data_IF_920923934976
#
_entry.id   IF_920923934976
#
_cell.length_a   1.000
_cell.length_b   1.000
_cell.length_c   1.000
_cell.angle_alpha   90.00
_cell.angle_beta   90.00
_cell.angle_gamma   90.00
#
_symmetry.space_group_name_H-M   'P 1'
#
loop_
_entity.id
_entity.type
_entity.pdbx_description
1 polymer ?
#
# COMPACT_ATOMS: atom_id res chain seq x y z
N UNK A 1 -40.66 -29.20 22.22
CA UNK A 1 -40.89 -27.99 22.17
C UNK A 1 -40.61 -27.04 21.02
N UNK A 2 -41.74 -26.70 20.40
CA UNK A 2 -41.46 -25.84 19.23
C UNK A 2 -41.52 -24.46 19.08
N UNK A 3 -40.26 -23.39 19.02
CA UNK A 3 -39.98 -22.41 19.06
C UNK A 3 -40.71 -21.31 17.56
N UNK A 4 -41.64 -20.80 17.26
CA UNK A 4 -41.96 -20.48 16.07
C UNK A 4 -41.07 -18.82 16.11
N UNK A 5 -40.24 -18.69 15.25
CA UNK A 5 -39.66 -17.05 14.65
C UNK A 5 -40.94 -17.00 14.10
N UNK A 6 -41.51 -15.44 14.23
CA UNK A 6 -42.35 -14.96 13.38
C UNK A 6 -41.53 -14.02 12.56
N UNK A 7 -41.41 -13.81 11.65
CA UNK A 7 -40.52 -12.62 10.10
C UNK A 7 -41.66 -10.95 10.49
N UNK A 8 -41.21 -10.51 10.06
CA UNK A 8 -41.69 -9.29 10.09
C UNK A 8 -41.43 -8.77 8.86
N UNK A 9 -42.57 -8.62 7.83
CA UNK A 9 -42.42 -7.74 6.56
C UNK A 9 -42.31 -6.65 6.97
N UNK A 10 -41.46 -5.48 6.62
CA UNK A 10 -41.83 -4.30 6.43
C UNK A 10 -41.93 -3.68 5.33
N UNK A 11 -43.27 -3.29 4.55
CA UNK A 11 -43.36 -2.75 3.00
C UNK A 11 -43.38 -1.74 3.34
N UNK A 12 -42.15 -1.03 2.68
CA UNK A 12 -42.45 0.15 2.14
C UNK A 12 -42.94 0.84 1.22
N UNK A 13 -43.58 1.87 2.01
CA UNK A 13 -44.17 2.51 0.45
C UNK A 13 -43.50 3.70 0.01
N UNK A 14 -43.67 3.34 -1.79
CA UNK A 14 -43.13 4.75 -2.66
C UNK A 14 -44.27 5.37 -3.10
N UNK A 15 -43.70 6.90 -2.41
CA UNK A 15 -44.77 8.33 -3.07
C UNK A 15 -43.91 8.53 -3.80
N UNK A 16 -44.71 8.42 -5.00
CA UNK A 16 -44.51 9.42 -6.30
C UNK A 16 -45.31 10.35 -6.10
N UNK A 17 -43.96 11.59 -6.31
CA UNK A 17 -44.28 12.95 -6.43
C UNK A 17 -44.20 13.27 -7.74
N UNK A 18 -45.40 13.64 -7.81
CA UNK A 18 -45.51 14.34 -9.87
C UNK A 18 -45.69 15.60 -9.32
N UNK A 19 -44.32 16.37 -9.81
CA UNK A 19 -44.03 17.81 -9.99
C UNK A 19 -44.50 17.80 -11.34
N UNK A 20 -45.65 19.30 -11.18
CA UNK A 20 -46.49 19.76 -12.55
C UNK A 20 -45.37 20.96 -13.05
N UNK A 21 -45.34 21.44 -13.98
CA UNK A 21 -44.41 21.86 -14.83
C UNK A 21 -45.30 23.61 -14.38
N UNK A 22 -45.09 24.64 -13.96
CA UNK A 22 -45.19 25.56 -13.62
C UNK A 22 -44.19 26.47 -14.50
N UNK A 23 -44.37 27.30 -15.65
CA UNK A 23 -43.57 28.40 -16.01
C UNK A 23 -43.55 29.60 -14.78
N UNK A 24 -42.63 30.29 -14.18
CA UNK A 24 -42.32 31.07 -13.21
C UNK A 24 -41.13 32.03 -14.33
N UNK A 25 -41.57 33.85 -14.34
CA UNK A 25 -40.80 34.57 -14.80
C UNK A 25 -39.10 34.12 -14.35
N UNK A 26 -37.89 34.51 -14.82
CA UNK A 26 -36.53 34.95 -14.41
C UNK A 26 -36.39 35.66 -13.61
N UNK A 27 -36.35 35.89 -12.90
CA UNK A 27 -35.89 37.19 -12.04
C UNK A 27 -34.36 37.30 -11.81
N UNK A 28 -33.57 37.79 -12.22
CA UNK A 28 -32.13 37.94 -12.53
C UNK A 28 -31.35 38.16 -11.05
N UNK A 29 -31.31 37.30 -10.54
CA UNK A 29 -30.45 37.21 -9.57
C UNK A 29 -29.18 37.53 -10.08
N UNK A 30 -28.17 38.40 -9.89
CA UNK A 30 -26.82 38.44 -9.95
C UNK A 30 -26.37 37.56 -8.71
N UNK A 31 -25.57 36.19 -8.82
CA UNK A 31 -25.20 36.21 -8.03
C UNK A 31 -23.57 36.70 -8.08
N UNK A 32 -23.16 37.25 -7.02
CA UNK A 32 -21.58 37.75 -6.64
C UNK A 32 -20.68 36.80 -6.63
N UNK A 33 -20.20 36.42 -7.46
CA UNK A 33 -19.18 34.87 -7.24
C UNK A 33 -17.97 35.61 -6.34
N UNK A 34 -17.93 35.71 -5.45
CA UNK A 34 -16.46 36.01 -4.07
C UNK A 34 -15.69 34.99 -5.19
N UNK A 35 -14.65 36.01 -4.73
CA UNK A 35 -13.21 35.61 -5.39
C UNK A 35 -12.90 34.38 -5.17
N UNK A 36 -12.80 33.10 -5.25
CA UNK A 36 -11.89 32.05 -4.99
C UNK A 36 -10.64 32.77 -5.06
N UNK A 37 -10.17 32.59 -3.41
CA UNK A 37 -8.73 32.73 -3.06
C UNK A 37 -8.04 31.49 -3.48
N UNK A 38 -7.45 31.41 -4.68
CA UNK A 38 -6.51 30.29 -5.25
C UNK A 38 -5.49 30.35 -4.54
N UNK A 39 -5.37 28.70 -3.53
CA UNK A 39 -4.17 29.05 -2.35
C UNK A 39 -3.29 28.34 -3.52
N UNK A 40 -2.46 29.36 -3.98
CA UNK A 40 -1.04 28.53 -4.50
C UNK A 40 -0.74 27.74 -3.44
N UNK A 41 -0.88 26.54 -3.94
CA UNK A 41 0.34 25.58 -3.62
C UNK A 41 1.63 25.64 -3.80
N UNK A 42 2.32 25.70 -2.61
CA UNK A 42 3.76 25.87 -2.62
C UNK A 42 4.10 24.82 -3.93
N UNK A 43 5.87 25.34 -4.71
CA UNK A 43 6.08 24.73 -5.54
C UNK A 43 7.16 23.88 -5.27
N UNK A 44 7.31 22.62 -5.49
CA UNK A 44 8.39 21.53 -4.81
C UNK A 44 9.48 22.42 -5.57
N UNK A 45 11.01 22.80 -4.78
CA UNK A 45 12.15 23.30 -5.27
C UNK A 45 12.51 22.25 -6.44
N UNK A 46 13.83 22.56 -7.19
CA UNK A 46 13.97 22.26 -8.07
C UNK A 46 14.87 21.39 -7.62
N UNK A 47 15.26 19.87 -7.87
CA UNK A 47 16.12 18.92 -7.31
C UNK A 47 15.60 18.18 -5.85
N UNK A 48 14.65 18.44 -5.20
CA UNK A 48 14.26 17.97 -4.04
C UNK A 48 13.26 16.88 -4.54
N UNK A 49 13.42 15.87 -3.82
CA UNK A 49 12.46 14.69 -3.95
C UNK A 49 11.38 14.79 -2.87
N UNK A 50 10.28 15.17 -3.21
CA UNK A 50 8.90 15.14 -2.30
C UNK A 50 8.09 13.98 -2.20
N UNK A 51 7.87 13.72 -1.03
CA UNK A 51 7.15 12.02 -1.17
C UNK A 51 5.74 12.40 -0.53
N UNK A 52 4.71 12.16 -1.11
CA UNK A 52 3.41 12.51 -0.66
C UNK A 52 3.02 10.92 0.32
N UNK A 53 3.39 9.91 0.06
CA UNK A 53 3.11 8.49 0.73
C UNK A 53 4.12 7.72 0.62
N UNK A 54 4.42 7.04 1.79
CA UNK A 54 5.36 5.99 1.85
C UNK A 54 4.93 5.19 2.91
N UNK A 55 5.48 3.08 2.26
CA UNK A 55 4.69 2.93 3.18
C UNK A 55 5.29 1.12 3.25
N UNK A 56 5.15 0.29 3.77
CA UNK A 56 5.90 -0.87 4.03
C UNK A 56 4.84 -2.19 3.97
N UNK A 57 4.72 -3.30 2.86
CA UNK A 57 3.56 -4.35 3.16
C UNK A 57 4.33 -5.53 2.59
N UNK A 58 3.93 -6.85 3.04
CA UNK A 58 4.55 -8.24 2.66
C UNK A 58 3.16 -8.57 1.37
N UNK A 59 4.07 -9.33 0.51
CA UNK A 59 3.05 -9.47 -1.02
C UNK A 59 3.50 -11.11 -1.19
N UNK A 60 2.06 -11.94 -0.71
CA UNK A 60 2.15 -13.23 -1.44
C UNK A 60 2.66 -13.91 0.24
N UNK A 61 3.39 -15.29 0.06
CA UNK A 61 3.38 -15.86 1.23
C UNK A 61 2.59 -16.98 1.59
N UNK A 62 3.24 -17.39 2.65
CA UNK A 62 2.14 -18.55 3.35
C UNK A 62 2.46 -18.09 4.83
N UNK A 63 0.95 -19.03 5.48
CA UNK A 63 1.28 -18.55 6.72
C UNK A 63 0.91 -20.32 7.37
N UNK A 64 1.82 -20.22 8.61
CA UNK A 64 2.21 -21.89 9.24
C UNK A 64 1.67 -21.40 11.01
N UNK A 65 0.98 -21.78 10.97
CA UNK A 65 0.52 -22.22 12.54
C UNK A 65 1.23 -23.33 12.97
N UNK A 66 1.87 -23.24 14.53
CA UNK A 66 2.60 -24.18 15.08
C UNK A 66 1.73 -24.79 16.17
N UNK A 67 1.56 -26.12 16.57
CA UNK A 67 0.60 -26.29 17.73
C UNK A 67 1.16 -26.02 18.85
N UNK A 68 1.08 -26.29 20.05
CA UNK A 68 1.15 -26.00 21.50
C UNK A 68 1.24 -24.91 21.81
N UNK A 69 1.14 -24.69 22.82
CA UNK A 69 1.02 -23.14 23.44
C UNK A 69 2.19 -22.17 23.55
N UNK A 70 1.87 -20.73 23.34
CA UNK A 70 2.97 -19.89 22.97
C UNK A 70 3.92 -19.31 24.40
N UNK A 71 4.89 -19.88 24.74
CA UNK A 71 5.69 -19.08 25.71
C UNK A 71 6.76 -17.92 25.56
N UNK A 72 6.49 -16.86 25.72
CA UNK A 72 6.98 -15.28 25.75
C UNK A 72 8.46 -15.22 26.25
N UNK A 73 8.95 -16.73 27.26
CA UNK A 73 10.04 -16.22 27.34
C UNK A 73 10.76 -17.37 26.64
N UNK A 74 10.13 -17.92 25.88
CA UNK A 74 11.07 -19.33 24.94
C UNK A 74 10.59 -18.98 23.84
N UNK A 75 10.39 -17.99 23.32
CA UNK A 75 9.79 -17.63 21.55
C UNK A 75 10.78 -17.10 20.49
N UNK A 76 12.07 -17.21 20.77
CA UNK A 76 13.61 -17.43 20.21
C UNK A 76 13.68 -18.93 19.64
N UNK A 77 13.50 -19.86 20.93
CA UNK A 77 14.10 -21.23 20.52
C UNK A 77 12.83 -21.77 20.24
N UNK A 78 11.41 -21.65 20.83
CA UNK A 78 10.49 -22.87 20.23
C UNK A 78 9.47 -21.88 19.01
N UNK A 79 8.84 -22.36 18.13
CA UNK A 79 7.74 -21.75 17.93
C UNK A 79 6.36 -22.34 18.34
N UNK A 80 5.99 -23.10 19.33
CA UNK A 80 4.82 -23.66 20.06
C UNK A 80 4.14 -22.62 19.83
N UNK A 81 2.89 -22.83 19.84
CA UNK A 81 1.68 -22.07 19.63
C UNK A 81 1.84 -20.51 18.75
N UNK A 82 2.49 -20.22 17.76
CA UNK A 82 3.39 -19.58 17.25
C UNK A 82 2.52 -19.45 15.41
N UNK A 83 2.15 -18.72 14.89
CA UNK A 83 1.27 -18.56 13.85
C UNK A 83 2.72 -17.15 13.20
N UNK A 84 3.20 -17.83 12.00
CA UNK A 84 4.21 -17.12 11.27
C UNK A 84 4.14 -16.64 9.80
N UNK A 85 4.00 -15.70 9.32
CA UNK A 85 4.00 -15.28 7.85
C UNK A 85 4.99 -16.01 7.40
N UNK A 86 5.70 -16.37 6.35
CA UNK A 86 7.07 -16.78 5.77
C UNK A 86 6.73 -16.59 4.17
N UNK A 87 7.74 -16.95 3.78
CA UNK A 87 8.51 -17.08 2.21
C UNK A 87 7.66 -15.65 1.34
N UNK A 88 6.90 -14.35 1.94
CA UNK A 88 6.59 -13.35 1.54
C UNK A 88 7.60 -12.23 0.65
N UNK A 89 7.13 -11.82 -0.18
CA UNK A 89 7.71 -10.57 -0.51
C UNK A 89 7.91 -9.71 -0.15
N UNK A 90 8.74 -8.62 0.34
CA UNK A 90 8.87 -7.18 1.17
C UNK A 90 8.42 -6.21 0.07
N UNK A 91 7.31 -5.58 0.10
CA UNK A 91 7.44 -4.15 -0.52
C UNK A 91 7.97 -2.91 0.36
N UNK A 92 8.49 -2.20 -0.71
CA UNK A 92 8.06 -0.60 -0.14
C UNK A 92 7.90 0.49 -1.58
N UNK A 93 7.06 0.71 -0.80
CA UNK A 93 5.97 1.91 -1.80
C UNK A 93 5.95 3.47 -1.43
N UNK A 94 6.59 4.25 -2.41
CA UNK A 94 7.00 5.53 -2.51
C UNK A 94 5.78 6.25 -3.59
N UNK A 95 4.90 7.24 -3.45
CA UNK A 95 3.99 7.64 -3.67
C UNK A 95 4.82 9.03 -4.30
N UNK A 96 5.46 9.99 -5.32
CA UNK A 96 5.51 11.17 -4.95
C UNK A 96 4.60 12.17 -5.07
N UNK A 97 5.26 13.43 -4.33
CA UNK A 97 3.94 14.18 -4.33
C UNK A 97 2.86 15.18 -5.51
N UNK A 98 3.73 14.65 -6.70
CA UNK A 98 2.92 15.09 -7.91
C UNK A 98 3.17 13.66 -9.05
N UNK A 99 2.42 13.17 -8.80
CA UNK A 99 2.20 11.87 -9.68
C UNK A 99 1.34 12.10 -10.80
N UNK A 100 2.05 11.86 -12.03
CA UNK A 100 2.01 11.70 -13.44
C UNK A 100 2.18 10.85 -14.55
N UNK A 101 3.19 9.78 -13.90
CA UNK A 101 3.27 8.47 -14.63
C UNK A 101 2.66 7.32 -14.08
N UNK A 102 2.73 6.12 -14.94
CA UNK A 102 1.91 4.91 -14.12
C UNK A 102 3.12 4.50 -13.32
N UNK A 103 2.76 3.87 -12.35
CA UNK A 103 3.56 2.91 -11.08
C UNK A 103 4.67 2.07 -11.58
N UNK A 104 5.45 2.02 -11.18
CA UNK A 104 6.72 1.21 -11.25
C UNK A 104 7.19 0.65 -10.36
N UNK A 105 7.37 -0.89 -10.65
CA UNK A 105 7.79 -1.91 -9.76
C UNK A 105 9.45 -2.32 -10.26
N UNK A 106 10.01 -2.57 -9.19
CA UNK A 106 11.57 -3.15 -9.58
C UNK A 106 11.92 -4.41 -8.66
N UNK A 107 12.35 -4.95 -9.40
CA UNK A 107 12.48 -6.90 -9.03
C UNK A 107 14.09 -6.61 -9.16
N UNK A 108 14.75 -6.75 -8.43
CA UNK A 108 16.13 -7.09 -8.31
C UNK A 108 16.74 -8.56 -8.83
N UNK A 109 18.11 -8.55 -9.25
CA UNK A 109 18.66 -10.04 -9.62
C UNK A 109 18.83 -11.04 -8.25
N UNK A 110 19.50 -11.87 -9.31
CA UNK A 110 20.16 -13.26 -8.08
C UNK A 110 21.09 -12.46 -6.91
N UNK A 111 21.10 -13.12 -6.09
CA UNK A 111 21.16 -13.06 -4.88
C UNK A 111 21.56 -10.97 -4.30
N UNK A 112 20.43 -10.72 -5.08
CA UNK A 112 20.62 -8.64 -5.04
C UNK A 112 19.38 -8.18 -3.88
N UNK A 113 18.90 -7.37 -3.63
CA UNK A 113 17.94 -7.17 -2.78
C UNK A 113 17.41 -5.32 -3.59
N UNK A 114 16.49 -4.72 -3.06
CA UNK A 114 15.65 -3.84 -3.73
C UNK A 114 17.03 -2.44 -3.27
N UNK A 115 18.00 -2.33 -2.51
CA UNK A 115 18.96 -1.80 -2.31
C UNK A 115 19.64 -0.77 -3.37
N UNK A 116 19.59 -2.27 -4.16
CA UNK A 116 20.27 -1.75 -5.82
C UNK A 116 19.39 -0.63 -6.63
N UNK A 117 18.42 -0.65 -6.73
CA UNK A 117 17.68 0.28 -7.19
C UNK A 117 17.50 1.70 -6.26
N UNK A 118 18.23 1.80 -4.78
CA UNK A 118 17.21 2.96 -4.26
C UNK A 118 19.02 3.85 -4.00
N UNK A 119 20.19 2.88 -4.64
CA UNK A 119 21.56 4.31 -4.15
C UNK A 119 22.36 3.14 -5.10
N UNK A 120 23.84 4.14 -5.67
CA UNK A 120 24.47 3.61 -6.09
C UNK A 120 26.04 3.03 -5.11
N UNK A 121 26.75 2.39 -5.27
CA UNK A 121 27.92 2.34 -4.57
C UNK A 121 28.85 3.80 -4.02
N UNK A 122 29.02 4.32 -5.24
CA UNK A 122 29.66 5.77 -4.34
C UNK A 122 28.33 6.93 -4.52
N UNK A 123 27.43 6.37 -3.70
CA UNK A 123 26.55 7.42 -3.45
C UNK A 123 25.77 8.26 -3.87
N UNK A 124 25.47 7.90 -5.38
CA UNK A 124 24.38 8.97 -6.25
C UNK A 124 23.16 8.46 -6.30
N UNK A 125 22.23 9.16 -6.36
CA UNK A 125 20.96 8.48 -6.65
C UNK A 125 20.84 7.41 -7.45
N UNK A 126 19.53 6.68 -6.90
CA UNK A 126 19.39 5.33 -7.60
C UNK A 126 18.23 5.39 -8.22
N UNK A 127 18.12 4.48 -9.13
CA UNK A 127 16.65 4.36 -10.25
C UNK A 127 15.07 4.93 -9.51
N UNK A 128 14.94 4.75 -8.25
CA UNK A 128 14.24 4.50 -7.97
C UNK A 128 13.62 6.31 -7.62
N UNK A 129 14.85 6.81 -7.13
CA UNK A 129 14.42 8.28 -6.76
C UNK A 129 14.32 9.33 -8.13
N UNK A 130 14.94 8.77 -9.25
CA UNK A 130 14.88 9.45 -10.53
C UNK A 130 13.41 9.30 -11.48
N UNK A 131 12.46 7.94 -11.00
CA UNK A 131 11.46 7.77 -11.05
C UNK A 131 10.70 8.36 -10.45
N UNK A 132 10.91 8.34 -9.07
CA UNK A 132 9.77 9.31 -7.89
C UNK A 132 10.22 10.83 -8.91
N UNK A 133 11.11 11.52 -9.06
CA UNK A 133 11.20 12.87 -9.37
C UNK A 133 10.58 12.76 -11.12
N UNK A 134 10.47 11.75 -11.58
CA UNK A 134 9.59 11.76 -13.23
C UNK A 134 8.24 11.58 -12.50
N UNK A 135 7.51 11.63 -11.72
CA UNK A 135 6.14 11.46 -11.29
C UNK A 135 5.82 9.88 -11.46
N UNK A 136 6.69 9.30 -10.97
CA UNK A 136 6.40 7.49 -10.70
C UNK A 136 6.04 6.92 -9.73
N UNK A 137 4.98 6.63 -8.82
CA UNK A 137 4.84 5.65 -7.60
C UNK A 137 5.68 4.69 -8.05
N UNK A 138 6.80 4.29 -6.99
CA UNK A 138 7.53 3.21 -7.18
C UNK A 138 7.39 2.17 -6.05
N UNK A 139 7.69 0.73 -6.62
CA UNK A 139 7.48 -0.06 -5.44
C UNK A 139 8.80 -1.30 -5.85
N UNK A 140 9.46 -1.15 -4.57
CA UNK A 140 10.79 -1.63 -4.59
C UNK A 140 10.61 -3.12 -3.79
N UNK A 141 10.94 -3.87 -4.86
CA UNK A 141 10.34 -5.28 -3.75
C UNK A 141 11.69 -5.97 -3.47
N UNK A 142 11.79 -6.75 -2.24
CA UNK A 142 12.59 -7.93 -1.87
C UNK A 142 11.90 -9.03 -2.03
N UNK A 143 12.93 -10.27 -2.55
CA UNK A 143 11.98 -11.23 -2.98
C UNK A 143 11.84 -11.71 -1.44
N UNK A 144 10.85 -13.45 -2.04
CA UNK A 144 11.10 -14.28 -0.63
C UNK A 144 12.74 -14.43 -0.84
N UNK A 145 13.10 -14.84 0.94
CA UNK A 145 14.59 -14.96 1.05
C UNK A 145 15.68 -13.89 0.94
N UNK A 146 15.32 -12.50 0.42
CA UNK A 146 16.13 -11.85 0.33
C UNK A 146 15.60 -10.66 0.94
N UNK A 147 17.22 -9.89 1.07
CA UNK A 147 16.84 -8.32 1.88
C UNK A 147 16.04 -8.08 3.23
N UNK A 148 14.93 -7.66 3.50
CA UNK A 148 13.65 -7.72 4.60
C UNK A 148 12.93 -9.19 4.25
N UNK A 149 12.92 -9.69 3.36
CA UNK A 149 11.93 -10.67 2.97
C UNK A 149 12.34 -11.54 4.14
N UNK A 150 13.13 -11.81 4.59
CA UNK A 150 13.93 -13.41 5.43
C UNK A 150 13.52 -13.73 5.62
N UNK A 151 11.96 -14.58 6.66
CA UNK A 151 11.64 -15.37 6.78
C UNK A 151 11.05 -16.30 6.12
N UNK A 152 11.18 -17.53 6.20
CA UNK A 152 10.91 -18.80 5.10
C UNK A 152 10.93 -19.92 5.99
N UNK A 153 9.73 -20.65 5.19
CA UNK A 153 9.26 -22.10 5.51
C UNK A 153 10.65 -23.48 5.44
N UNK A 154 12.10 -22.93 4.36
CA UNK A 154 12.61 -23.65 3.71
C UNK A 154 13.81 -23.83 4.86
N UNK A 155 14.75 -25.28 5.37
CA UNK A 155 15.82 -24.67 5.98
C UNK A 155 16.86 -24.40 5.30
N UNK A 156 17.63 -23.51 5.22
CA UNK A 156 18.83 -23.19 4.31
C UNK A 156 20.23 -23.49 5.58
N UNK A 157 20.91 -24.27 4.14
CA UNK A 157 22.32 -24.26 5.02
C UNK A 157 23.51 -23.31 4.48
N UNK A 158 24.32 -23.34 4.96
CA UNK A 158 25.50 -22.21 4.68
C UNK A 158 26.13 -23.33 4.79
N UNK A 159 26.95 -22.89 3.33
CA UNK A 159 27.96 -23.61 2.75
C UNK A 159 29.31 -22.83 3.01
N UNK A 160 30.20 -23.51 2.88
CA UNK A 160 31.56 -22.95 3.75
C UNK A 160 32.52 -22.29 2.01
N UNK A 161 32.09 -23.04 1.15
CA UNK A 161 32.42 -22.64 0.11
C UNK A 161 31.91 -21.44 -0.92
N UNK A 162 32.50 -20.86 -1.78
CA UNK A 162 30.93 -20.09 -2.55
C UNK A 162 30.56 -20.80 -3.91
N UNK A 163 29.56 -20.81 -4.49
CA UNK A 163 28.74 -21.30 -5.69
C UNK A 163 28.85 -20.27 -6.48
#
# INVERSE_FOLDING_TARGET
MKSRFAALLLAGIMTLSLVACGQQAAENTASTSEPETIVEQPSIPEGVLAIAEQGMFSAGGTVITSDGTFDVSNYYTSREGSTAHVDHANVLSQIPAEETGLPMVFLHGYGQSRMGWMTTPDGREGWSDMFLKMGHSVFLIDQPRRGEAGQTSVAGTINTEPS
#
